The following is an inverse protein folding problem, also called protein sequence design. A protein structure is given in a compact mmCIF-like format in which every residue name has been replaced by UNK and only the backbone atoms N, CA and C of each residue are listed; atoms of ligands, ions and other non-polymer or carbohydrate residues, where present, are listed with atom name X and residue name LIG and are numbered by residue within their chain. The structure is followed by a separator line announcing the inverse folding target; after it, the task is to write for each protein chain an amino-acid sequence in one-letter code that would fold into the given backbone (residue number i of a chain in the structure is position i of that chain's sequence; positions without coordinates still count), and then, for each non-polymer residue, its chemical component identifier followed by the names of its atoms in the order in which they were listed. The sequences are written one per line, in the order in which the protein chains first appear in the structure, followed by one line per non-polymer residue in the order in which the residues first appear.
data_IF_649081268355
#
_entry.id   IF_649081268355
#
_cell.length_a   1.000
_cell.length_b   1.000
_cell.length_c   1.000
_cell.angle_alpha   90.00
_cell.angle_beta   90.00
_cell.angle_gamma   90.00
#
_symmetry.space_group_name_H-M   'P 1'
#
loop_
_entity.id
_entity.type
_entity.pdbx_description
1 polymer ?
#
# COMPACT_ATOMS: atom_id res chain seq x y z
N UNK A 1 -48.39 -3.52 -66.03
CA UNK A 1 -47.10 -2.62 -66.14
C UNK A 1 -47.30 -1.46 -65.30
N UNK A 2 -47.02 -1.80 -63.83
CA UNK A 2 -45.45 -1.59 -62.97
C UNK A 2 -46.39 -0.33 -62.61
N UNK A 3 -46.48 0.07 -61.10
CA UNK A 3 -45.48 0.65 -60.35
C UNK A 3 -45.58 -0.26 -59.42
N UNK A 4 -44.57 0.26 -58.46
CA UNK A 4 -43.77 -0.28 -57.45
C UNK A 4 -43.52 0.56 -56.70
N UNK A 5 -44.53 0.42 -55.26
CA UNK A 5 -44.03 0.97 -54.22
C UNK A 5 -43.62 0.32 -53.00
N UNK A 6 -42.06 0.49 -52.88
CA UNK A 6 -41.10 -0.02 -51.70
C UNK A 6 -41.80 0.64 -50.42
N UNK A 7 -42.34 -0.23 -49.54
CA UNK A 7 -42.51 0.42 -47.91
C UNK A 7 -41.16 0.03 -47.58
N UNK A 8 -40.42 1.22 -47.56
CA UNK A 8 -39.11 1.26 -46.71
C UNK A 8 -39.34 1.27 -45.00
N UNK A 9 -39.79 -0.27 -44.44
CA UNK A 9 -39.51 -0.42 -43.03
C UNK A 9 -38.23 0.37 -42.72
N UNK A 10 -38.39 1.62 -42.11
CA UNK A 10 -37.68 2.16 -41.28
C UNK A 10 -37.64 1.32 -39.48
N UNK A 11 -36.87 0.74 -39.51
CA UNK A 11 -36.68 -0.27 -38.20
C UNK A 11 -36.06 1.19 -37.25
N UNK A 12 -37.41 1.83 -36.64
CA UNK A 12 -36.97 2.85 -35.67
C UNK A 12 -36.42 2.61 -34.69
N UNK A 13 -35.44 1.76 -33.88
CA UNK A 13 -35.02 1.07 -32.58
C UNK A 13 -34.69 2.12 -31.79
N UNK A 14 -36.26 2.93 -31.30
CA UNK A 14 -36.40 3.16 -30.29
C UNK A 14 -36.44 2.56 -28.93
N UNK A 15 -35.50 3.36 -28.08
CA UNK A 15 -34.83 2.86 -26.82
C UNK A 15 -36.35 2.85 -26.17
N UNK A 16 -37.09 2.20 -25.84
CA UNK A 16 -38.21 1.31 -24.77
C UNK A 16 -37.60 1.76 -23.26
N UNK A 17 -37.55 2.42 -22.84
CA UNK A 17 -37.27 2.41 -21.56
C UNK A 17 -38.88 2.53 -20.66
N UNK A 18 -38.65 1.43 -19.69
CA UNK A 18 -40.11 0.88 -18.59
C UNK A 18 -39.63 1.04 -17.32
N UNK A 19 -40.35 1.92 -16.93
CA UNK A 19 -40.93 1.90 -15.49
C UNK A 19 -41.05 0.65 -14.83
N UNK A 20 -40.85 0.04 -14.26
CA UNK A 20 -41.26 -1.22 -13.49
C UNK A 20 -41.47 -1.17 -11.93
N UNK A 21 -42.75 -0.65 -11.97
CA UNK A 21 -43.20 -0.75 -10.38
C UNK A 21 -43.80 -1.69 -9.81
N UNK A 22 -43.50 -2.44 -8.80
CA UNK A 22 -44.19 -3.66 -8.12
C UNK A 22 -44.71 -2.95 -6.80
N UNK A 23 -46.02 -3.23 -6.78
CA UNK A 23 -46.26 -2.73 -5.11
C UNK A 23 -46.14 -4.47 -4.12
N UNK A 24 -45.61 -5.22 -4.98
CA UNK A 24 -45.17 -6.55 -3.92
C UNK A 24 -43.68 -6.85 -4.21
N UNK A 25 -42.88 -7.46 -3.32
CA UNK A 25 -41.43 -7.64 -2.50
C UNK A 25 -41.52 -8.33 -4.06
N UNK A 26 -39.96 -8.09 -4.35
CA UNK A 26 -39.26 -8.56 -5.70
C UNK A 26 -38.16 -10.22 -4.90
N UNK A 27 -39.32 -11.19 -5.06
CA UNK A 27 -38.40 -12.19 -4.38
C UNK A 27 -37.57 -13.04 -5.34
N UNK A 28 -36.26 -13.34 -4.80
CA UNK A 28 -35.33 -13.83 -5.84
C UNK A 28 -35.13 -15.12 -5.57
N UNK A 29 -36.49 -16.34 -5.29
CA UNK A 29 -35.73 -17.73 -4.74
C UNK A 29 -35.80 -19.18 -5.71
N UNK A 30 -35.41 -18.71 -6.71
CA UNK A 30 -34.94 -19.77 -7.92
C UNK A 30 -34.38 -20.89 -7.40
N UNK A 31 -34.90 -21.55 -8.02
CA UNK A 31 -33.93 -23.32 -7.56
C UNK A 31 -32.50 -22.93 -8.14
N UNK A 32 -32.24 -22.02 -9.51
CA UNK A 32 -31.01 -22.72 -10.00
C UNK A 32 -30.46 -21.07 -9.11
N UNK A 33 -29.41 -21.16 -8.71
CA UNK A 33 -28.95 -20.14 -7.92
C UNK A 33 -28.51 -18.74 -8.86
N UNK A 34 -28.22 -19.02 -10.62
CA UNK A 34 -28.20 -18.01 -10.92
C UNK A 34 -29.79 -17.20 -10.96
N UNK A 35 -30.68 -17.73 -11.39
CA UNK A 35 -32.00 -17.04 -11.32
C UNK A 35 -32.02 -16.10 -10.12
N UNK A 36 -31.21 -16.25 -8.95
CA UNK A 36 -31.56 -15.29 -7.96
C UNK A 36 -30.33 -14.03 -7.40
N UNK A 37 -30.70 -13.32 -9.09
CA UNK A 37 -30.11 -12.43 -9.41
C UNK A 37 -30.76 -11.24 -10.27
N UNK A 38 -30.61 -10.34 -10.17
CA UNK A 38 -31.07 -8.46 -10.73
C UNK A 38 -29.52 -8.44 -11.88
N UNK A 39 -29.90 -9.15 -12.83
CA UNK A 39 -28.62 -8.67 -14.06
C UNK A 39 -28.48 -7.66 -14.92
N UNK A 40 -27.34 -7.11 -15.37
CA UNK A 40 -27.49 -6.25 -16.51
C UNK A 40 -27.79 -4.65 -15.78
N UNK A 41 -27.27 -4.65 -14.45
CA UNK A 41 -26.98 -3.69 -14.05
C UNK A 41 -26.41 -2.53 -14.77
N UNK A 42 -26.10 -1.22 -15.31
CA UNK A 42 -24.72 -0.68 -15.63
C UNK A 42 -24.24 -0.13 -14.47
N UNK A 43 -23.42 0.72 -14.78
CA UNK A 43 -22.39 1.39 -13.29
C UNK A 43 -23.56 2.37 -13.57
N UNK A 44 -24.04 2.93 -12.03
CA UNK A 44 -24.61 3.89 -11.60
C UNK A 44 -23.62 5.35 -12.27
N UNK A 45 -24.81 6.59 -12.74
CA UNK A 45 -24.25 7.52 -13.50
C UNK A 45 -24.40 8.65 -12.19
N UNK A 46 -25.81 8.89 -11.84
CA UNK A 46 -26.96 9.30 -10.85
C UNK A 46 -26.76 8.63 -9.20
N UNK A 47 -26.98 9.31 -8.59
CA UNK A 47 -26.94 8.93 -6.98
C UNK A 47 -28.33 8.27 -6.42
N UNK A 48 -29.59 8.17 -7.37
CA UNK A 48 -30.58 7.58 -7.14
C UNK A 48 -30.43 6.27 -8.07
N UNK A 49 -29.24 5.66 -8.91
CA UNK A 49 -29.48 4.53 -9.49
C UNK A 49 -28.81 3.54 -8.71
N UNK A 50 -29.40 2.24 -9.06
CA UNK A 50 -29.02 1.07 -8.49
C UNK A 50 -27.65 0.51 -8.38
N UNK A 51 -26.71 0.78 -7.23
CA UNK A 51 -25.37 -0.25 -7.55
C UNK A 51 -25.08 -1.67 -7.63
N UNK A 52 -24.17 -1.88 -8.77
CA UNK A 52 -23.95 -2.95 -8.50
C UNK A 52 -22.74 -3.42 -8.24
N UNK A 53 -22.27 -4.49 -8.17
CA UNK A 53 -21.02 -5.25 -7.35
C UNK A 53 -19.33 -4.72 -8.10
N UNK A 54 -19.89 -4.34 -9.35
CA UNK A 54 -18.46 -3.86 -10.09
C UNK A 54 -18.35 -2.42 -9.73
N UNK A 55 -19.17 -1.54 -9.47
CA UNK A 55 -18.96 -0.39 -9.35
C UNK A 55 -18.81 -0.58 -7.68
N UNK A 56 -18.95 -1.27 -6.88
CA UNK A 56 -18.60 -0.91 -5.64
C UNK A 56 -16.78 -1.22 -5.56
N UNK A 57 -17.01 -2.67 -6.44
CA UNK A 57 -15.72 -3.07 -6.09
C UNK A 57 -14.14 -2.11 -6.70
N UNK A 58 -14.82 -1.13 -8.20
CA UNK A 58 -14.08 -0.36 -8.94
C UNK A 58 -13.86 1.30 -7.93
N UNK A 59 -14.72 1.07 -6.71
CA UNK A 59 -14.39 2.33 -5.42
C UNK A 59 -14.47 3.97 -6.50
N UNK A 60 -15.27 4.15 -7.75
CA UNK A 60 -15.26 5.39 -8.01
C UNK A 60 -15.66 6.62 -7.45
N UNK A 61 -17.12 5.63 -6.37
CA UNK A 61 -17.63 6.99 -5.64
C UNK A 61 -17.13 7.45 -4.23
N UNK A 62 -15.74 7.01 -3.77
CA UNK A 62 -15.12 7.42 -2.88
C UNK A 62 -13.45 7.06 -2.92
N UNK A 63 -12.80 7.35 -4.32
CA UNK A 63 -11.72 7.44 -4.59
C UNK A 63 -11.50 8.50 -5.65
N UNK A 64 -10.48 8.93 -5.67
CA UNK A 64 -9.87 10.28 -6.72
C UNK A 64 -8.39 10.06 -6.69
N UNK A 65 -7.93 10.24 -8.05
CA UNK A 65 -6.47 10.79 -8.35
C UNK A 65 -6.37 12.86 -7.84
N UNK A 66 -5.89 13.03 -7.35
CA UNK A 66 -5.40 14.82 -6.91
C UNK A 66 -3.83 15.09 -7.21
N UNK A 67 -4.19 16.58 -7.25
CA UNK A 67 -2.22 16.96 -7.50
C UNK A 67 -2.57 18.61 -7.22
N UNK A 68 -1.34 18.49 -6.54
CA UNK A 68 -0.86 20.66 -6.09
C UNK A 68 -1.94 20.70 -4.93
N UNK A 69 -2.22 22.03 -4.84
CA UNK A 69 -2.09 22.60 -3.36
C UNK A 69 -3.79 22.95 -3.76
N UNK A 70 -4.63 23.34 -4.64
CA UNK A 70 -6.02 22.73 -5.26
C UNK A 70 -6.79 21.29 -5.71
N UNK A 71 -7.04 20.53 -4.99
CA UNK A 71 -7.22 19.00 -5.22
C UNK A 71 -9.21 19.26 -5.65
N UNK A 72 -8.78 18.44 -6.62
CA UNK A 72 -10.31 18.28 -7.49
C UNK A 72 -10.72 16.87 -7.94
N UNK A 73 -11.36 16.23 -6.92
CA UNK A 73 -11.77 15.24 -6.77
C UNK A 73 -13.19 14.98 -7.66
N UNK A 74 -12.70 14.10 -8.29
CA UNK A 74 -14.80 13.42 -9.34
C UNK A 74 -14.79 12.17 -9.17
N UNK A 75 -15.46 12.22 -8.58
CA UNK A 75 -16.35 10.80 -7.81
C UNK A 75 -17.38 10.36 -8.72
N UNK A 76 -17.97 8.99 -9.10
CA UNK A 76 -18.67 8.66 -9.68
C UNK A 76 -19.56 7.88 -9.13
N UNK A 77 -20.87 7.68 -8.71
CA UNK A 77 -21.77 8.92 -9.14
C UNK A 77 -21.76 10.35 -8.60
N UNK A 78 -21.46 11.50 -9.47
CA UNK A 78 -21.07 12.75 -9.08
C UNK A 78 -22.10 13.08 -7.39
N UNK A 79 -21.10 13.61 -6.77
CA UNK A 79 -21.71 14.41 -6.11
C UNK A 79 -22.30 15.85 -5.78
N UNK A 80 -23.36 16.39 -5.80
CA UNK A 80 -23.46 17.78 -6.14
C UNK A 80 -23.05 18.52 -4.81
N UNK A 81 -23.25 18.18 -3.65
CA UNK A 81 -22.17 19.02 -2.64
C UNK A 81 -22.09 18.15 -1.35
N UNK A 82 -20.93 18.19 -1.15
CA UNK A 82 -20.35 17.34 -0.08
C UNK A 82 -21.57 17.94 0.91
N UNK A 83 -21.61 16.63 1.94
CA UNK A 83 -22.69 16.13 3.22
C UNK A 83 -21.94 15.92 4.45
N UNK A 84 -21.56 16.31 5.66
CA UNK A 84 -21.12 15.79 6.57
C UNK A 84 -21.24 14.12 6.88
N UNK A 85 -20.15 13.77 6.86
CA UNK A 85 -19.73 12.27 7.33
C UNK A 85 -19.56 11.78 5.65
N UNK A 86 -19.13 12.65 4.65
CA UNK A 86 -18.60 12.11 3.02
C UNK A 86 -17.20 11.95 3.42
N UNK A 87 -17.21 10.59 3.27
CA UNK A 87 -15.34 10.05 3.14
C UNK A 87 -15.38 9.84 1.71
N UNK A 88 -13.75 10.22 1.50
CA UNK A 88 -13.08 10.17 0.42
C UNK A 88 -11.88 10.00 0.51
N UNK A 89 -11.36 8.84 -0.32
CA UNK A 89 -10.05 8.54 -0.40
C UNK A 89 -9.55 8.89 -1.85
N UNK A 90 -8.01 9.52 -1.42
CA UNK A 90 -6.99 10.77 -2.44
C UNK A 90 -5.95 10.37 -2.67
N UNK A 91 -5.88 9.53 -3.97
CA UNK A 91 -4.49 9.21 -4.57
C UNK A 91 -3.55 10.53 -4.86
N UNK A 92 -2.62 11.20 -4.42
CA UNK A 92 -2.11 12.33 -3.75
C UNK A 92 -0.75 12.11 -4.90
N UNK A 93 -0.99 13.00 -6.15
CA UNK A 93 0.33 12.71 -6.83
C UNK A 93 1.29 13.55 -6.72
N UNK A 94 1.12 14.71 -6.24
CA UNK A 94 2.32 15.71 -5.57
C UNK A 94 2.23 16.24 -4.07
N UNK A 95 3.24 15.96 -3.16
CA UNK A 95 3.35 16.55 -2.00
C UNK A 95 2.66 18.14 -1.44
N UNK A 96 1.94 18.19 -0.67
CA UNK A 96 1.75 19.27 -0.71
C UNK A 96 2.53 20.70 -0.13
N UNK A 97 2.70 21.83 -0.66
CA UNK A 97 3.51 22.48 -0.32
C UNK A 97 3.44 23.85 1.06
N UNK A 98 1.51 23.58 1.25
CA UNK A 98 1.03 24.55 2.08
C UNK A 98 -0.07 23.87 2.30
N UNK A 99 -1.08 25.00 3.34
CA UNK A 99 -2.46 24.28 3.14
C UNK A 99 -2.86 24.24 2.09
N UNK A 100 -4.07 23.41 1.75
CA UNK A 100 -4.86 22.16 0.58
C UNK A 100 -6.07 22.90 0.82
N UNK A 101 -7.19 23.10 -0.56
CA UNK A 101 -8.16 22.98 -0.77
C UNK A 101 -9.09 21.88 -1.30
N UNK A 102 -9.79 21.32 -1.12
CA UNK A 102 -10.46 20.46 -2.03
C UNK A 102 -11.84 20.45 -2.49
N UNK A 103 -11.87 20.41 -4.11
CA UNK A 103 -13.33 20.48 -4.47
C UNK A 103 -13.58 19.09 -4.70
N UNK A 104 -15.09 18.94 -4.54
CA UNK A 104 -15.53 17.15 -4.87
C UNK A 104 -16.68 17.49 -6.19
N UNK A 105 -16.41 17.09 -7.31
CA UNK A 105 -17.34 17.13 -8.63
C UNK A 105 -17.62 18.65 -8.73
N UNK A 106 -16.60 19.24 -8.69
CA UNK A 106 -16.62 21.07 -9.36
C UNK A 106 -17.74 21.74 -7.94
N UNK A 107 -17.80 20.98 -6.69
CA UNK A 107 -18.01 22.43 -5.58
C UNK A 107 -17.23 23.15 -5.26
N UNK A 108 -17.75 24.26 -4.86
CA UNK A 108 -16.86 25.58 -4.38
C UNK A 108 -15.48 24.65 -3.47
N UNK A 109 -14.05 25.50 -3.52
CA UNK A 109 -12.76 25.03 -2.93
C UNK A 109 -13.25 24.92 -1.70
N UNK A 110 -12.95 23.73 -0.88
CA UNK A 110 -13.32 23.56 0.85
C UNK A 110 -12.15 23.39 1.19
N UNK A 111 -12.02 23.80 2.57
CA UNK A 111 -10.58 23.68 2.78
C UNK A 111 -10.07 22.19 3.70
N UNK A 112 -9.01 21.93 3.53
CA UNK A 112 -8.38 20.50 4.22
C UNK A 112 -7.91 20.84 5.31
N UNK A 113 -8.42 20.29 6.74
CA UNK A 113 -7.68 20.51 7.89
C UNK A 113 -6.91 18.98 8.36
N UNK A 114 -6.07 19.40 9.52
CA UNK A 114 -5.98 18.38 10.36
C UNK A 114 -6.10 19.08 11.61
N UNK A 115 -5.73 18.00 12.57
CA UNK A 115 -6.56 18.13 14.35
C UNK A 115 -7.86 19.08 14.58
N UNK A 116 -8.71 19.01 13.60
CA UNK A 116 -9.64 20.02 13.78
C UNK A 116 -9.87 21.34 13.09
N UNK A 117 -8.93 21.76 13.55
CA UNK A 117 -9.10 23.13 12.93
C UNK A 117 -7.86 24.19 11.89
N UNK A 118 -6.37 22.93 12.22
CA UNK A 118 -4.83 23.85 11.62
C UNK A 118 -4.86 23.49 9.86
N UNK A 119 -4.85 24.04 9.27
CA UNK A 119 -4.54 24.18 7.88
C UNK A 119 -3.24 23.33 7.68
N UNK A 120 -3.29 22.24 6.71
CA UNK A 120 -1.90 21.48 6.40
C UNK A 120 -0.52 21.95 6.18
N UNK A 121 0.59 21.94 6.87
CA UNK A 121 1.42 22.29 6.42
C UNK A 121 2.37 21.74 5.73
N UNK A 122 3.73 22.46 5.14
CA UNK A 122 4.79 21.90 4.02
C UNK A 122 4.51 20.08 4.35
N UNK A 123 4.70 18.83 3.30
CA UNK A 123 5.04 17.67 3.83
C UNK A 123 3.76 16.90 4.38
N UNK A 124 2.99 17.41 5.47
CA UNK A 124 2.24 17.21 6.21
C UNK A 124 1.43 15.60 5.08
N UNK A 125 1.60 15.67 3.82
CA UNK A 125 1.42 14.80 2.66
C UNK A 125 1.93 14.71 2.14
N UNK A 126 2.97 13.66 1.78
CA UNK A 126 3.65 13.09 0.47
C UNK A 126 3.12 13.15 -0.50
N UNK A 127 4.06 13.12 -1.43
CA UNK A 127 3.65 12.37 -3.00
C UNK A 127 3.63 11.16 -3.29
N UNK A 128 2.96 10.62 -3.90
CA UNK A 128 2.13 9.04 -3.84
C UNK A 128 1.36 8.70 -2.74
N UNK A 129 1.29 10.01 -1.75
CA UNK A 129 0.19 9.50 -0.20
C UNK A 129 -0.69 9.08 -0.85
N UNK A 130 -1.90 7.72 -0.38
CA UNK A 130 -3.06 8.03 0.17
C UNK A 130 -3.99 8.74 1.07
N UNK A 131 -4.60 9.88 1.07
CA UNK A 131 -4.98 10.88 1.91
C UNK A 131 -6.28 9.78 1.85
N UNK A 132 -7.07 10.20 3.16
CA UNK A 132 -8.18 9.99 4.17
C UNK A 132 -9.02 10.88 4.20
N UNK A 133 -10.06 11.50 3.74
CA UNK A 133 -10.42 12.74 4.54
C UNK A 133 -11.95 12.85 4.60
N UNK A 134 -12.17 13.76 5.75
CA UNK A 134 -13.79 13.28 5.98
C UNK A 134 -14.51 14.94 5.84
N UNK A 135 -15.48 15.19 5.21
CA UNK A 135 -15.96 16.20 5.59
C UNK A 135 -16.87 16.57 6.94
N UNK A 136 -16.85 17.30 7.57
CA UNK A 136 -17.08 17.18 9.14
C UNK A 136 -18.84 18.48 8.62
N UNK A 137 -18.54 18.89 7.83
CA UNK A 137 -19.84 19.52 7.05
C UNK A 137 -19.36 21.64 6.98
N UNK A 138 -18.41 21.83 7.86
CA UNK A 138 -17.63 22.78 7.41
C UNK A 138 -16.46 22.63 6.55
N UNK A 139 -15.42 21.86 6.92
CA UNK A 139 -14.33 21.31 6.49
C UNK A 139 -13.64 20.04 6.00
N UNK A 140 -13.27 20.00 5.24
CA UNK A 140 -12.32 18.76 5.16
C UNK A 140 -11.57 17.88 6.06
N UNK A 141 -11.80 16.93 6.56
CA UNK A 141 -10.55 16.49 7.82
C UNK A 141 -10.04 15.48 7.67
N UNK A 142 -8.15 15.87 7.28
CA UNK A 142 -7.67 14.69 6.86
C UNK A 142 -7.76 13.63 8.28
N UNK A 143 -7.80 12.35 8.09
CA UNK A 143 -7.92 11.25 8.48
C UNK A 143 -6.48 10.82 8.91
N UNK A 144 -5.76 10.50 7.32
CA UNK A 144 -4.62 9.99 7.18
C UNK A 144 -4.35 10.49 5.77
N UNK A 145 -2.76 10.42 5.81
CA UNK A 145 -1.83 10.52 4.56
C UNK A 145 -0.90 9.70 4.53
N UNK A 146 -1.16 8.80 5.22
CA UNK A 146 0.26 7.61 5.22
C UNK A 146 0.58 7.33 3.14
N UNK A 147 1.84 7.19 2.85
CA UNK A 147 2.61 6.96 2.13
C UNK A 147 2.84 5.61 3.27
N UNK A 148 2.90 4.51 2.02
CA UNK A 148 3.45 3.10 2.63
C UNK A 148 4.25 2.94 1.77
N UNK A 149 5.32 3.95 2.51
CA UNK A 149 7.02 3.94 2.39
C UNK A 149 7.87 2.39 3.49
N UNK A 150 8.65 2.22 2.59
CA UNK A 150 9.48 1.24 3.23
C UNK A 150 10.03 1.71 4.24
N UNK A 151 10.27 1.47 5.54
CA UNK A 151 10.72 1.68 6.84
C UNK A 151 12.14 2.09 6.01
N UNK A 152 12.78 3.55 6.32
CA UNK A 152 13.88 3.98 5.76
C UNK A 152 15.21 2.76 6.63
N UNK A 153 16.44 2.94 6.14
CA UNK A 153 17.21 2.20 6.92
C UNK A 153 17.73 2.93 8.12
N UNK A 154 17.86 2.06 9.25
CA UNK A 154 18.49 2.76 10.54
C UNK A 154 19.63 3.39 10.27
N UNK A 155 20.50 4.35 11.07
CA UNK A 155 21.84 5.04 11.38
C UNK A 155 22.98 3.82 10.43
N UNK A 156 23.71 4.10 9.91
CA UNK A 156 24.86 2.79 9.75
C UNK A 156 24.31 1.48 9.99
N UNK A 157 23.00 1.59 8.62
CA UNK A 157 22.73 0.34 7.75
C UNK A 157 22.42 1.00 6.27
N UNK A 158 22.94 0.09 5.00
CA UNK A 158 22.32 0.07 4.32
C UNK A 158 21.30 -0.43 3.59
N UNK A 159 20.56 -0.50 2.76
CA UNK A 159 19.77 -1.26 1.87
C UNK A 159 20.48 -2.35 1.29
N UNK A 160 20.36 -3.52 1.24
CA UNK A 160 20.63 -4.51 0.48
C UNK A 160 19.44 -4.85 -0.81
N UNK A 161 18.18 -4.67 -0.35
CA UNK A 161 17.03 -4.63 -1.30
C UNK A 161 15.77 -4.26 -0.75
N UNK A 162 14.53 -4.05 -1.39
CA UNK A 162 13.45 -3.73 -0.54
C UNK A 162 13.06 -3.97 0.61
N UNK A 163 13.55 -5.50 0.98
CA UNK A 163 12.71 -5.86 2.10
C UNK A 163 13.97 -5.50 3.36
N UNK A 164 15.58 -5.59 3.50
CA UNK A 164 16.07 -5.14 4.89
C UNK A 164 17.39 -4.84 4.49
N UNK A 165 17.63 -3.91 5.36
CA UNK A 165 19.10 -3.32 5.77
C UNK A 165 19.98 -4.17 6.40
N UNK A 166 21.43 -4.01 6.13
CA UNK A 166 22.32 -4.78 7.02
C UNK A 166 23.27 -3.44 7.34
N UNK A 167 23.99 -3.64 8.79
CA UNK A 167 25.32 -2.72 8.81
C UNK A 167 26.32 -2.57 7.43
N UNK A 168 26.60 -1.61 8.06
CA UNK A 168 28.09 -1.66 7.32
C UNK A 168 28.93 -1.59 7.74
N UNK A 169 29.40 -2.36 8.95
CA UNK A 169 30.80 -2.56 9.79
C UNK A 169 30.02 -3.62 10.79
N UNK A 170 30.94 -4.69 10.90
CA UNK A 170 31.03 -5.91 11.88
C UNK A 170 30.95 -5.38 13.08
N UNK A 171 30.02 -5.89 13.95
CA UNK A 171 30.52 -5.95 15.45
C UNK A 171 31.32 -7.11 16.36
N UNK A 172 32.37 -6.37 17.07
CA UNK A 172 33.34 -7.32 17.83
C UNK A 172 32.82 -8.64 17.92
N UNK A 173 33.78 -9.84 17.84
CA UNK A 173 33.20 -10.93 18.48
C UNK A 173 32.91 -11.41 19.39
N UNK A 174 31.54 -12.03 19.95
CA UNK A 174 31.42 -12.21 20.91
C UNK A 174 30.28 -13.76 20.75
N UNK A 175 29.76 -14.28 22.02
CA UNK A 175 29.07 -15.54 22.02
C UNK A 175 27.84 -14.99 21.14
N UNK A 176 26.61 -15.41 20.96
CA UNK A 176 26.01 -15.94 20.04
C UNK A 176 24.68 -15.23 20.54
N UNK A 177 23.98 -15.67 22.01
CA UNK A 177 23.47 -14.71 22.82
C UNK A 177 23.58 -13.39 23.15
N UNK A 178 24.63 -12.85 23.34
CA UNK A 178 24.84 -11.14 23.53
C UNK A 178 25.47 -10.86 22.53
N UNK A 179 25.31 -11.27 21.09
CA UNK A 179 25.19 -10.92 19.22
C UNK A 179 23.75 -10.71 19.05
N UNK A 180 22.77 -11.28 20.10
CA UNK A 180 21.24 -11.44 19.51
C UNK A 180 20.80 -9.99 20.42
N UNK A 181 21.60 -9.66 21.99
CA UNK A 181 21.37 -8.75 22.53
C UNK A 181 21.78 -7.46 21.62
N UNK A 182 22.95 -7.64 21.33
CA UNK A 182 23.36 -6.13 20.72
C UNK A 182 22.21 -5.68 19.71
N UNK A 183 22.04 -6.88 18.56
CA UNK A 183 21.62 -6.30 17.59
C UNK A 183 19.89 -5.88 18.19
N UNK A 184 19.04 -6.34 18.97
CA UNK A 184 18.23 -6.21 19.17
C UNK A 184 18.12 -4.93 20.34
N UNK A 185 18.79 -4.38 21.09
CA UNK A 185 18.89 -3.22 21.64
C UNK A 185 19.22 -1.94 20.79
N UNK A 186 19.79 -2.45 19.55
CA UNK A 186 19.30 -1.84 17.95
C UNK A 186 17.88 -1.52 17.36
N UNK A 187 17.20 -2.69 18.02
CA UNK A 187 16.00 -2.79 17.26
C UNK A 187 16.13 -3.59 15.94
N UNK A 188 16.79 -4.11 15.70
CA UNK A 188 17.41 -5.36 14.64
C UNK A 188 17.61 -6.52 15.45
N UNK A 189 18.43 -7.16 14.58
CA UNK A 189 18.61 -8.84 14.95
C UNK A 189 19.56 -9.69 14.16
N UNK A 190 20.31 -10.24 14.56
CA UNK A 190 21.21 -11.24 13.34
C UNK A 190 20.50 -11.11 12.38
N UNK A 191 21.56 -11.11 11.36
CA UNK A 191 21.42 -11.56 9.90
C UNK A 191 21.04 -12.89 9.53
N UNK A 192 19.98 -13.33 9.04
CA UNK A 192 20.20 -14.89 8.17
C UNK A 192 20.84 -14.98 7.16
N UNK A 193 21.44 -16.18 6.77
CA UNK A 193 22.67 -16.69 5.89
C UNK A 193 21.92 -15.78 4.86
N UNK A 194 20.62 -15.97 4.15
CA UNK A 194 20.11 -15.50 2.80
C UNK A 194 20.51 -13.90 2.70
N UNK A 195 20.02 -13.58 4.02
CA UNK A 195 20.26 -11.93 4.06
C UNK A 195 22.15 -11.21 3.88
N UNK A 196 22.93 -12.12 4.83
CA UNK A 196 24.22 -12.29 4.69
C UNK A 196 24.72 -12.60 3.35
N UNK A 197 24.03 -13.57 3.10
CA UNK A 197 25.23 -13.94 1.35
C UNK A 197 24.47 -13.11 0.14
N UNK A 198 22.81 -12.81 0.31
CA UNK A 198 22.96 -11.28 -0.72
C UNK A 198 23.63 -9.90 -0.68
N UNK A 199 23.69 -9.99 1.18
CA UNK A 199 24.55 -8.55 1.04
C UNK A 199 25.90 -8.46 0.62
N UNK A 200 26.42 -9.79 1.00
CA UNK A 200 28.12 -10.55 0.38
C UNK A 200 28.45 -9.97 -0.66
N UNK A 201 27.39 -10.87 -1.72
CA UNK A 201 27.66 -11.05 -3.08
C UNK A 201 27.66 -9.43 -3.64
N UNK A 202 26.82 -8.43 -2.97
CA UNK A 202 26.94 -6.73 -3.34
C UNK A 202 27.98 -6.21 -2.21
N UNK A 203 28.62 -7.01 -2.10
CA UNK A 203 28.93 -6.05 -0.75
C UNK A 203 29.62 -4.44 -1.34
N UNK A 204 30.44 -4.44 -2.16
CA UNK A 204 31.45 -3.46 -3.08
C UNK A 204 30.43 -2.24 -3.49
N UNK A 205 29.03 -2.63 -4.00
CA UNK A 205 28.33 -1.49 -4.66
C UNK A 205 27.51 -1.21 -3.12
N UNK A 206 27.38 -2.15 -2.12
CA UNK A 206 27.16 -1.45 -0.77
C UNK A 206 28.22 -0.72 0.23
N UNK A 207 29.36 -0.90 -0.09
CA UNK A 207 30.50 -0.01 0.37
C UNK A 207 30.95 -1.03 1.61
N UNK A 208 30.35 -2.23 2.01
CA UNK A 208 30.59 -2.90 2.99
C UNK A 208 32.08 -3.86 2.55
N UNK A 209 32.88 -3.99 3.28
CA UNK A 209 34.21 -4.42 2.95
C UNK A 209 34.55 -5.58 3.98
N UNK A 210 33.88 -6.15 4.88
CA UNK A 210 34.07 -6.82 6.45
C UNK A 210 33.04 -7.91 6.13
N UNK A 211 32.03 -8.03 5.10
CA UNK A 211 31.62 -9.89 4.81
C UNK A 211 31.95 -10.73 4.65
N UNK A 212 33.23 -10.69 4.88
CA UNK A 212 34.27 -11.37 4.09
C UNK A 212 35.13 -11.38 4.79
N UNK A 213 35.90 -13.10 5.77
CA UNK A 213 37.67 -13.41 6.45
C UNK A 213 37.43 -13.40 7.46
N UNK A 214 35.96 -12.97 7.83
CA UNK A 214 35.57 -13.67 9.59
C UNK A 214 34.66 -14.56 8.98
N UNK A 215 34.37 -15.66 10.77
CA UNK A 215 33.06 -16.46 10.59
C UNK A 215 32.48 -15.39 11.68
N UNK A 216 31.28 -15.04 10.72
CA UNK A 216 29.79 -14.67 11.42
C UNK A 216 29.14 -15.49 11.64
N UNK A 217 28.18 -14.99 13.06
CA UNK A 217 27.00 -15.45 13.18
C UNK A 217 25.57 -15.18 12.27
N UNK A 218 24.55 -16.32 12.52
CA UNK A 218 23.78 -15.86 11.54
C UNK A 218 22.37 -15.95 12.44
N UNK A 219 21.29 -16.08 12.31
CA UNK A 219 19.88 -16.14 13.15
C UNK A 219 19.65 -17.86 12.35
N UNK A 220 20.06 -18.51 11.62
CA UNK A 220 19.71 -20.13 11.43
C UNK A 220 19.88 -20.71 11.99
N UNK A 221 19.65 -22.15 12.51
CA UNK A 221 19.67 -23.22 13.05
C UNK A 221 20.20 -23.99 12.44
N UNK A 222 21.37 -24.75 12.96
CA UNK A 222 22.77 -25.95 12.91
C UNK A 222 21.58 -27.07 12.70
N UNK A 223 22.53 -28.11 12.44
CA UNK A 223 22.08 -29.57 12.45
C UNK A 223 22.18 -30.29 13.55
N UNK A 224 22.26 -29.51 14.77
CA UNK A 224 22.28 -30.26 16.03
C UNK A 224 21.28 -29.30 17.35
N UNK A 225 21.13 -29.70 18.45
CA UNK A 225 20.63 -29.37 19.20
C UNK A 225 21.99 -27.89 20.01
N UNK A 226 21.68 -26.68 20.34
CA UNK A 226 22.98 -25.51 20.72
C UNK A 226 24.05 -25.10 19.04
N UNK A 227 23.39 -26.10 17.83
CA UNK A 227 24.10 -25.29 17.04
C UNK A 227 23.78 -24.31 16.08
N UNK A 228 24.51 -23.24 15.22
CA UNK A 228 23.96 -22.33 14.49
C UNK A 228 24.67 -22.62 13.60
N UNK A 229 24.12 -21.97 12.01
CA UNK A 229 24.87 -21.65 11.04
C UNK A 229 25.82 -20.09 11.34
N UNK A 230 27.07 -20.68 10.76
CA UNK A 230 27.92 -19.34 10.77
C UNK A 230 28.94 -19.52 9.22
N UNK A 231 29.02 -18.12 8.94
CA UNK A 231 29.43 -17.76 7.41
C UNK A 231 30.36 -17.05 7.05
N UNK A 232 30.69 -16.66 6.20
CA UNK A 232 32.03 -15.40 5.70
C UNK A 232 33.53 -15.72 6.00
N UNK A 233 33.53 -16.58 6.51
CA UNK A 233 35.57 -16.87 6.63
C UNK A 233 36.02 -16.38 5.27
N UNK A 234 35.58 -17.11 4.23
CA UNK A 234 36.57 -16.99 2.83
C UNK A 234 35.81 -16.57 1.54
N UNK A 235 34.78 -16.42 1.67
CA UNK A 235 33.45 -16.44 0.59
C UNK A 235 32.12 -16.61 0.88
N UNK A 236 31.30 -15.73 0.57
CA UNK A 236 29.69 -15.22 0.54
C UNK A 236 29.29 -16.51 0.67
N UNK A 237 30.10 -17.45 0.14
CA UNK A 237 29.09 -19.22 0.09
C UNK A 237 29.79 -20.13 1.34
N UNK A 238 30.55 -19.50 1.57
CA UNK A 238 31.48 -20.57 2.58
C UNK A 238 30.12 -20.81 3.86
N UNK A 239 29.65 -21.60 4.67
CA UNK A 239 29.28 -22.13 5.36
C UNK A 239 29.63 -23.41 6.18
N UNK A 240 29.89 -23.11 7.96
CA UNK A 240 30.17 -24.03 8.71
C UNK A 240 28.77 -24.02 9.43
N UNK A 241 29.59 -24.54 10.95
CA UNK A 241 28.47 -25.06 12.04
C UNK A 241 28.91 -24.44 13.35
N UNK A 242 28.65 -23.68 14.19
CA UNK A 242 29.25 -23.41 15.17
C UNK A 242 28.10 -23.59 16.58
N UNK A 243 28.93 -23.75 17.46
CA UNK A 243 27.95 -24.00 19.42
C UNK A 243 28.02 -22.56 19.79
N UNK A 244 26.59 -21.92 19.67
CA UNK A 244 26.14 -20.35 20.33
C UNK A 244 26.36 -20.49 21.80
N UNK A 245 26.35 -21.51 22.58
CA UNK A 245 26.30 -21.43 24.06
C UNK A 245 27.22 -22.10 24.92
N UNK A 246 28.72 -22.33 23.92
CA UNK A 246 30.33 -22.19 24.39
C UNK A 246 30.92 -20.69 24.47
N UNK A 247 31.91 -20.61 24.59
CA UNK A 247 33.36 -19.56 24.24
C UNK A 247 33.28 -19.31 23.64
N UNK A 248 32.79 -19.93 22.41
CA UNK A 248 33.12 -19.74 20.82
C UNK A 248 32.62 -17.80 20.19
N UNK A 249 33.33 -16.91 20.25
CA UNK A 249 33.22 -15.74 19.95
C UNK A 249 33.13 -15.81 18.33
N UNK A 250 32.47 -14.68 17.70
CA UNK A 250 32.25 -14.63 16.22
C UNK A 250 31.76 -13.36 16.24
N UNK A 251 32.35 -13.11 15.02
CA UNK A 251 31.38 -11.44 14.31
C UNK A 251 30.30 -11.62 14.10
N UNK A 252 29.43 -10.39 13.72
CA UNK A 252 28.33 -10.26 13.26
C UNK A 252 28.16 -9.10 12.69
N UNK A 253 27.06 -8.87 11.83
CA UNK A 253 26.28 -7.92 11.60
C UNK A 253 24.69 -7.80 11.50
N UNK A 254 24.17 -6.64 12.34
CA UNK A 254 22.56 -6.98 12.44
C UNK A 254 21.87 -6.61 10.93
N UNK A 255 20.79 -6.96 11.21
CA UNK A 255 19.80 -6.63 9.77
C UNK A 255 18.42 -6.39 10.25
N UNK A 256 17.90 -5.31 9.46
CA UNK A 256 16.79 -4.64 9.75
C UNK A 256 15.81 -5.02 8.67
N UNK A 257 14.68 -5.34 9.38
CA UNK A 257 13.11 -5.53 8.08
C UNK A 257 12.74 -3.90 7.79
N UNK A 258 12.09 -3.57 6.70
CA UNK A 258 11.94 -2.48 6.03
C UNK A 258 10.20 -2.68 5.67
#
# INVERSE_FOLDING_TARGET
MRELLLLFATCAVAMLHGQVRSDRAIVLEGADPADRAVRGLKDPVTADEAMNAGAIQGGGYLYAEVSGDGWQAVLQPAVPSPVAGLRILLHVANGNTGPVTLSVNGSAPIPVLKNGDQPLSPGDVQSGATASVVFDGTAFQLIDARRIERKPCPDGTVAVNAMYCIETAQHDSIDFPEAVNVCGALGMRICSWAQFYLACYNAGSLGITDLTGDWEWTDDTGNSPGQLRVVGQSSCTQASVGTGWDVQARYFHCCFRR
#
